data_IF_954917058317
#
_entry.id   IF_954917058317
#
_cell.length_a   1.000
_cell.length_b   1.000
_cell.length_c   1.000
_cell.angle_alpha   90.00
_cell.angle_beta   90.00
_cell.angle_gamma   90.00
#
_symmetry.space_group_name_H-M   'P 1'
#
loop_
_entity.id
_entity.type
_entity.pdbx_description
1 polymer ?
#
# COMPACT_ATOMS: atom_id res chain seq x y z
N UNK A 1 -10.51 -7.15 -35.69
CA UNK A 1 -9.75 -5.69 -35.86
C UNK A 1 -9.50 -4.81 -33.99
N UNK A 2 -8.11 -5.27 -34.12
CA UNK A 2 -7.70 -4.36 -32.60
C UNK A 2 -8.62 -3.26 -32.70
N UNK A 3 -9.06 -2.72 -31.46
CA UNK A 3 -9.98 -1.60 -30.96
C UNK A 3 -8.33 -0.80 -31.31
N UNK A 4 -8.43 0.65 -31.69
CA UNK A 4 -7.57 1.72 -31.14
C UNK A 4 -7.72 2.40 -30.03
N UNK A 5 -6.85 1.85 -29.53
CA UNK A 5 -6.51 2.75 -28.04
C UNK A 5 -6.55 4.18 -27.65
N UNK A 6 -7.74 4.42 -27.14
CA UNK A 6 -8.05 6.13 -27.33
C UNK A 6 -6.51 6.99 -26.93
N UNK A 7 -6.44 7.66 -28.02
CA UNK A 7 -5.42 8.70 -27.57
C UNK A 7 -5.90 9.50 -26.19
N UNK A 8 -5.22 9.03 -24.95
CA UNK A 8 -5.44 9.55 -23.60
C UNK A 8 -4.57 10.81 -23.74
N UNK A 9 -5.16 12.00 -23.19
CA UNK A 9 -4.46 13.81 -23.29
C UNK A 9 -3.77 13.54 -22.71
N UNK A 10 -2.73 14.43 -22.79
CA UNK A 10 -1.70 14.42 -22.20
C UNK A 10 -1.65 15.00 -20.46
N UNK A 11 -1.88 14.60 -19.74
CA UNK A 11 -1.62 15.17 -18.40
C UNK A 11 -0.31 15.71 -17.80
N UNK A 12 -0.68 17.05 -17.06
CA UNK A 12 0.43 18.08 -17.03
C UNK A 12 0.69 18.22 -15.61
N UNK A 13 -0.24 17.82 -14.53
CA UNK A 13 0.13 17.72 -13.03
C UNK A 13 -0.93 16.83 -12.54
N UNK A 14 -0.38 16.36 -11.38
CA UNK A 14 -0.81 15.44 -9.93
C UNK A 14 -1.39 16.12 -8.95
N UNK A 15 -2.57 15.79 -8.46
CA UNK A 15 -3.34 16.11 -7.11
C UNK A 15 -3.17 14.65 -6.70
N UNK A 16 -2.43 14.66 -5.58
CA UNK A 16 -2.33 13.55 -4.78
C UNK A 16 -3.47 14.06 -3.29
N UNK A 17 -4.27 13.01 -3.32
CA UNK A 17 -4.88 12.61 -1.73
C UNK A 17 -3.54 12.14 -0.64
N UNK A 18 -3.94 12.56 0.10
CA UNK A 18 -2.97 12.30 1.75
C UNK A 18 -3.06 11.03 2.35
N UNK A 19 -4.64 10.67 3.05
CA UNK A 19 -5.14 10.03 4.32
C UNK A 19 -5.44 8.49 3.50
N UNK A 20 -4.65 7.38 3.63
CA UNK A 20 -5.06 6.31 2.73
C UNK A 20 -4.28 6.13 1.40
N UNK A 21 -3.95 7.28 0.81
CA UNK A 21 -3.33 7.51 -0.39
C UNK A 21 -1.00 7.26 -0.55
N UNK A 22 -0.98 8.50 0.46
CA UNK A 22 0.21 8.65 0.58
C UNK A 22 0.52 8.04 1.81
N UNK A 23 -0.06 8.27 3.12
CA UNK A 23 0.36 7.86 4.26
C UNK A 23 -0.76 7.00 4.72
N UNK A 24 -0.57 5.67 5.81
CA UNK A 24 -1.28 4.97 6.46
C UNK A 24 -2.39 5.38 7.38
N UNK A 25 -3.39 6.56 7.56
CA UNK A 25 -3.68 6.64 8.11
C UNK A 25 -4.65 5.78 9.27
N UNK A 26 -5.51 4.66 8.20
CA UNK A 26 -6.50 3.98 8.85
C UNK A 26 -6.11 3.29 9.85
N UNK A 27 -4.82 2.42 9.69
CA UNK A 27 -3.95 2.19 11.16
C UNK A 27 -4.31 2.52 12.01
N UNK A 28 -3.81 3.85 12.65
CA UNK A 28 -4.18 4.56 13.63
C UNK A 28 -5.34 5.50 13.88
N UNK A 29 -6.33 5.46 12.93
CA UNK A 29 -7.62 5.46 13.09
C UNK A 29 -8.22 4.23 13.57
N UNK A 30 -7.75 3.14 13.65
CA UNK A 30 -8.59 1.72 13.51
C UNK A 30 -7.79 2.07 15.36
N UNK A 31 -6.62 2.05 15.32
CA UNK A 31 -5.94 1.51 17.05
C UNK A 31 -6.51 2.42 18.13
N UNK A 32 -6.64 4.54 17.34
CA UNK A 32 -7.25 4.94 18.48
C UNK A 32 -8.72 4.73 19.30
N UNK A 33 -9.73 4.50 17.91
CA UNK A 33 -10.73 3.78 18.13
C UNK A 33 -10.91 2.68 19.02
N UNK A 34 -10.17 1.51 18.74
CA UNK A 34 -10.30 0.27 19.28
C UNK A 34 -10.20 0.90 21.14
N UNK A 35 -9.45 1.62 21.64
CA UNK A 35 -9.16 2.14 22.36
C UNK A 35 -10.36 3.33 23.22
N UNK A 36 -10.48 4.23 22.48
CA UNK A 36 -11.53 5.38 23.18
C UNK A 36 -12.98 4.08 22.94
N UNK A 37 -13.67 3.74 22.22
CA UNK A 37 -14.38 2.60 22.28
C UNK A 37 -14.73 2.31 23.85
N UNK A 38 -13.94 1.84 24.05
CA UNK A 38 -13.78 0.59 25.25
C UNK A 38 -14.55 2.13 26.16
N UNK A 39 -14.13 2.74 26.67
CA UNK A 39 -14.62 4.01 27.45
C UNK A 39 -16.42 3.85 27.27
N UNK A 40 -17.26 3.62 26.37
CA UNK A 40 -18.22 3.19 26.01
C UNK A 40 -18.92 2.27 26.43
N UNK A 41 -18.07 1.03 26.70
CA UNK A 41 -18.31 -0.36 26.82
C UNK A 41 -18.47 -1.21 24.93
N UNK A 42 -18.28 0.04 23.98
CA UNK A 42 -18.15 -0.56 22.48
C UNK A 42 -16.92 -1.36 22.03
N UNK A 43 -16.80 -2.45 21.32
CA UNK A 43 -15.66 -2.37 20.74
C UNK A 43 -15.69 -1.99 18.68
N UNK A 44 -14.23 -1.15 18.25
CA UNK A 44 -14.04 -1.20 17.64
C UNK A 44 -14.34 -2.38 15.90
N UNK A 45 -15.26 -2.31 15.48
CA UNK A 45 -15.28 -3.18 14.22
C UNK A 45 -14.66 -2.78 12.98
N UNK A 46 -13.88 -3.41 12.75
CA UNK A 46 -13.12 -2.85 11.38
C UNK A 46 -13.52 -2.99 10.05
N UNK A 47 -15.04 -3.84 10.05
CA UNK A 47 -15.69 -3.13 8.70
C UNK A 47 -16.16 -1.93 8.89
N UNK A 48 -16.59 -1.56 9.60
CA UNK A 48 -17.03 -0.17 9.75
C UNK A 48 -15.76 0.97 9.28
N UNK A 49 -14.72 1.04 8.89
CA UNK A 49 -13.58 1.37 8.52
C UNK A 49 -14.24 1.85 7.14
N UNK A 50 -14.91 1.02 6.51
CA UNK A 50 -15.27 1.77 5.27
C UNK A 50 -16.29 2.96 5.17
N UNK A 51 -16.53 2.94 6.23
CA UNK A 51 -18.13 3.90 5.81
C UNK A 51 -17.65 5.20 6.54
N UNK A 52 -16.21 5.37 7.10
CA UNK A 52 -15.67 6.58 7.46
C UNK A 52 -14.21 6.77 6.68
N UNK A 53 -13.88 5.84 5.53
CA UNK A 53 -12.31 6.63 4.49
C UNK A 53 -13.20 7.55 4.02
N UNK A 54 -12.09 8.40 3.63
CA UNK A 54 -12.35 9.41 2.33
C UNK A 54 -13.69 10.69 2.94
N UNK A 55 -14.03 10.80 4.39
CA UNK A 55 -15.06 11.24 4.93
C UNK A 55 -14.07 12.62 5.57
N UNK A 56 -14.70 13.85 5.69
CA UNK A 56 -14.58 14.68 6.50
C UNK A 56 -14.42 14.34 7.80
N UNK A 57 -13.40 15.05 9.18
CA UNK A 57 -13.59 14.31 10.23
C UNK A 57 -14.90 14.35 10.94
N UNK A 58 -15.92 15.64 10.30
CA UNK A 58 -17.29 15.88 11.02
C UNK A 58 -18.34 14.64 10.78
N UNK A 59 -18.07 14.30 9.25
CA UNK A 59 -18.86 12.97 9.10
C UNK A 59 -18.28 12.11 9.55
N UNK A 60 -17.28 12.03 9.56
CA UNK A 60 -16.78 10.59 10.45
C UNK A 60 -17.22 10.16 11.59
N UNK A 61 -16.70 11.69 12.50
CA UNK A 61 -17.05 11.42 13.62
C UNK A 61 -18.60 11.32 14.09
N UNK A 62 -19.31 12.05 13.28
CA UNK A 62 -21.16 11.77 13.11
C UNK A 62 -21.04 10.16 12.96
N UNK A 63 -20.94 9.79 12.26
CA UNK A 63 -21.28 8.15 11.67
C UNK A 63 -20.54 7.57 13.03
N UNK A 64 -19.16 7.38 13.64
CA UNK A 64 -19.13 6.77 14.70
C UNK A 64 -20.02 6.98 16.03
N UNK A 65 -20.61 8.05 16.12
CA UNK A 65 -21.88 8.45 17.38
C UNK A 65 -22.65 7.47 17.13
N UNK A 66 -23.40 8.03 15.79
CA UNK A 66 -24.34 7.26 15.42
C UNK A 66 -24.58 5.58 15.67
N UNK A 67 -23.76 5.08 15.05
CA UNK A 67 -23.58 3.82 14.48
C UNK A 67 -23.28 2.72 15.90
N UNK A 68 -22.35 3.59 16.72
CA UNK A 68 -22.08 2.86 18.13
C UNK A 68 -23.39 3.47 19.48
N UNK A 69 -23.63 4.19 18.87
CA UNK A 69 -25.06 5.02 19.89
C UNK A 69 -24.37 5.32 21.02
N UNK A 70 -23.40 6.18 20.87
CA UNK A 70 -22.15 6.63 21.45
C UNK A 70 -23.15 7.60 22.46
N UNK A 71 -23.65 7.76 24.47
CA UNK A 71 -23.94 8.85 25.14
C UNK A 71 -23.40 10.10 24.65
N UNK A 72 -22.93 10.63 24.02
CA UNK A 72 -22.14 12.07 23.55
C UNK A 72 -22.70 12.82 22.06
N UNK A 73 -22.72 13.92 22.03
CA UNK A 73 -22.39 14.53 20.51
C UNK A 73 -21.66 14.79 19.49
N UNK A 74 -21.36 15.00 18.70
CA UNK A 74 -20.13 14.66 17.95
C UNK A 74 -19.14 15.72 18.34
N UNK A 75 -19.25 16.90 18.52
CA UNK A 75 -18.56 18.00 18.73
C UNK A 75 -17.68 17.82 19.92
N UNK A 76 -18.60 17.00 20.99
CA UNK A 76 -17.71 16.37 22.38
C UNK A 76 -16.98 14.76 21.97
N UNK A 77 -17.35 13.76 21.29
CA UNK A 77 -16.94 13.17 20.21
C UNK A 77 -15.17 13.42 19.78
N UNK A 78 -15.37 14.63 18.50
CA UNK A 78 -14.49 15.24 18.42
C UNK A 78 -13.75 15.50 19.00
N UNK A 79 -13.67 16.65 19.99
CA UNK A 79 -12.95 17.10 20.97
C UNK A 79 -12.54 16.24 21.85
N UNK A 80 -12.56 14.86 22.33
CA UNK A 80 -12.35 14.23 22.99
C UNK A 80 -11.35 13.00 21.99
N UNK A 81 -12.03 12.68 20.78
CA UNK A 81 -10.71 11.67 20.10
C UNK A 81 -9.71 12.89 18.93
N UNK A 82 -9.81 14.19 18.68
CA UNK A 82 -8.46 14.78 17.99
C UNK A 82 -7.29 14.84 18.91
N UNK A 83 -6.84 14.98 20.02
CA UNK A 83 -5.59 15.16 20.79
C UNK A 83 -4.99 13.66 20.67
N UNK A 84 -5.75 12.56 20.67
CA UNK A 84 -5.42 11.24 20.13
C UNK A 84 -4.62 10.61 19.49
N UNK A 85 -5.05 11.34 18.49
CA UNK A 85 -4.74 11.24 17.12
C UNK A 85 -3.31 12.40 16.88
N UNK A 86 -3.22 13.12 17.03
CA UNK A 86 -1.92 14.35 17.27
C UNK A 86 -1.35 13.53 17.79
N UNK A 87 -1.09 12.70 19.19
CA UNK A 87 0.05 11.95 19.75
C UNK A 87 0.54 11.35 18.81
N UNK A 88 -0.28 10.59 17.56
CA UNK A 88 0.43 9.39 17.03
C UNK A 88 1.05 10.08 15.70
N UNK A 89 0.44 10.53 14.83
CA UNK A 89 0.99 11.39 14.01
C UNK A 89 2.83 11.10 13.46
N UNK A 90 3.42 11.51 14.48
CA UNK A 90 4.79 11.11 14.56
C UNK A 90 5.18 9.76 13.87
N UNK A 91 4.28 8.53 14.34
CA UNK A 91 4.55 7.35 14.32
C UNK A 91 4.00 6.61 12.49
N UNK A 92 3.56 7.62 11.85
CA UNK A 92 2.67 7.69 10.47
C UNK A 92 3.40 6.73 9.70
N UNK A 93 3.62 5.60 8.57
CA UNK A 93 3.90 5.12 7.99
C UNK A 93 3.55 5.90 6.62
N UNK A 94 4.52 5.89 5.93
CA UNK A 94 4.27 6.68 4.59
C UNK A 94 3.44 5.30 3.64
N UNK A 95 2.73 4.95 2.71
CA UNK A 95 2.31 4.06 2.18
C UNK A 95 3.37 3.49 1.01
N UNK A 96 3.80 2.25 1.02
CA UNK A 96 4.20 1.94 -0.37
C UNK A 96 4.19 2.41 -1.71
N UNK A 97 5.37 2.89 -2.12
CA UNK A 97 5.48 4.01 -3.27
C UNK A 97 5.61 4.92 -3.44
N UNK A 98 4.66 5.75 -2.39
CA UNK A 98 4.58 7.50 -2.02
C UNK A 98 5.84 8.02 -2.05
N UNK A 99 6.78 7.64 -1.30
CA UNK A 99 8.20 8.72 -1.20
C UNK A 99 8.80 8.26 -2.75
N UNK A 100 8.58 7.38 -3.38
CA UNK A 100 9.11 6.94 -4.95
C UNK A 100 8.42 8.14 -5.70
N UNK A 101 6.79 8.06 -5.79
CA UNK A 101 6.04 8.92 -6.67
C UNK A 101 6.52 10.66 -6.33
N UNK A 102 6.53 10.65 -5.29
CA UNK A 102 6.70 12.42 -5.12
C UNK A 102 8.41 12.65 -5.25
N UNK A 103 9.32 11.80 -5.05
CA UNK A 103 10.66 12.41 -5.50
C UNK A 103 10.52 12.20 -7.28
N UNK A 104 10.17 11.16 -7.75
CA UNK A 104 10.05 10.77 -9.39
C UNK A 104 9.04 12.31 -9.82
N UNK A 105 8.26 12.58 -9.33
CA UNK A 105 7.19 13.63 -10.10
C UNK A 105 8.03 15.40 -9.81
N UNK A 106 8.76 14.81 -8.77
CA UNK A 106 9.67 16.56 -8.12
C UNK A 106 11.01 16.34 -9.01
N UNK A 107 11.45 15.46 -9.41
CA UNK A 107 12.74 15.56 -10.27
C UNK A 107 12.65 15.64 -11.63
N UNK A 108 11.19 15.68 -11.69
CA UNK A 108 11.18 15.56 -13.60
C UNK A 108 9.93 17.06 -13.80
N UNK A 109 10.09 17.64 -12.12
CA UNK A 109 9.43 18.97 -12.33
C UNK A 109 8.12 19.08 -12.84
N UNK A 110 7.02 18.11 -12.75
CA UNK A 110 5.81 17.62 -12.56
C UNK A 110 5.06 18.57 -11.58
N UNK A 111 4.34 19.57 -11.76
CA UNK A 111 3.45 19.95 -10.78
C UNK A 111 2.75 19.66 -9.69
N UNK A 112 2.60 18.86 -8.49
CA UNK A 112 2.05 18.41 -7.61
C UNK A 112 1.38 19.38 -6.72
N UNK A 113 0.06 19.22 -6.20
CA UNK A 113 -1.12 19.16 -5.37
C UNK A 113 -1.21 18.22 -4.68
N UNK A 114 -1.72 18.45 -2.86
CA UNK A 114 -2.19 17.59 -1.98
C UNK A 114 -3.83 18.52 -1.67
N UNK A 115 -4.52 17.43 -1.86
CA UNK A 115 -6.16 17.53 -1.94
C UNK A 115 -6.55 16.17 -1.06
N UNK A 116 -7.28 16.68 0.45
CA UNK A 116 -7.46 15.89 1.36
C UNK A 116 -8.93 16.92 2.17
N UNK A 117 -9.31 15.82 2.75
CA UNK A 117 -11.05 16.17 3.84
C UNK A 117 -10.39 17.10 5.51
N UNK A 118 -8.81 16.20 5.63
CA UNK A 118 -8.59 16.94 6.77
C UNK A 118 -8.33 18.36 6.59
N UNK A 119 -8.11 19.10 7.98
CA UNK A 119 -7.87 20.44 8.07
C UNK A 119 -6.33 20.88 7.34
N UNK A 120 -5.97 22.02 6.94
CA UNK A 120 -5.22 22.31 6.48
C UNK A 120 -3.67 22.02 7.99
N UNK A 121 -3.91 22.28 9.17
CA UNK A 121 -3.28 22.34 10.51
C UNK A 121 -2.63 20.79 10.76
N UNK A 122 -4.03 19.65 10.64
CA UNK A 122 -3.59 18.45 10.35
C UNK A 122 -2.77 18.00 9.60
N UNK A 123 -3.15 18.29 7.78
CA UNK A 123 -2.05 18.31 6.70
C UNK A 123 -0.98 18.75 6.71
N UNK A 124 -0.42 19.89 7.68
CA UNK A 124 0.64 20.49 7.52
C UNK A 124 1.43 19.22 8.56
N UNK A 125 1.06 19.38 9.89
CA UNK A 125 1.26 18.27 11.19
C UNK A 125 1.69 16.63 10.80
N UNK A 126 0.93 16.42 9.71
CA UNK A 126 1.38 15.14 9.10
C UNK A 126 2.78 15.11 7.99
N UNK A 127 2.81 16.32 7.11
CA UNK A 127 3.76 16.38 6.77
C UNK A 127 5.31 16.59 7.06
N UNK A 128 5.19 17.56 8.09
CA UNK A 128 5.98 17.79 8.72
C UNK A 128 7.49 16.64 9.44
N UNK A 129 6.74 15.33 9.29
CA UNK A 129 7.36 14.19 9.95
C UNK A 129 7.81 13.69 8.63
N UNK A 130 7.67 13.80 7.51
CA UNK A 130 8.49 13.16 6.06
C UNK A 130 9.13 14.42 5.24
N UNK A 131 10.67 14.30 5.51
CA UNK A 131 11.75 15.33 5.31
C UNK A 131 11.12 15.48 3.57
N UNK A 132 11.01 16.99 2.98
CA UNK A 132 11.21 17.42 1.68
C UNK A 132 9.66 17.19 1.44
N UNK A 133 8.56 17.29 1.61
CA UNK A 133 7.37 16.26 1.54
C UNK A 133 6.62 17.78 1.48
N UNK A 134 6.23 18.72 2.05
CA UNK A 134 5.65 19.54 2.04
C UNK A 134 6.46 20.79 0.90
N UNK A 135 7.63 21.34 0.52
CA UNK A 135 8.41 21.86 -0.22
C UNK A 135 8.36 21.06 -1.79
N UNK A 136 7.51 19.38 -1.89
CA UNK A 136 7.30 18.70 -2.71
C UNK A 136 6.28 19.23 -3.55
N UNK A 137 5.39 19.92 -2.83
CA UNK A 137 3.64 20.23 -3.40
C UNK A 137 3.73 21.74 -3.74
N UNK A 138 3.71 22.33 -4.55
CA UNK A 138 3.29 23.50 -5.46
C UNK A 138 2.14 24.15 -4.69
N UNK A 139 0.91 23.70 -4.41
CA UNK A 139 -0.50 23.88 -3.94
C UNK A 139 -0.72 22.63 -2.65
N UNK A 140 -1.50 22.67 -1.64
CA UNK A 140 -2.16 22.28 -0.56
C UNK A 140 -3.22 22.74 -0.21
N UNK A 141 -4.21 22.28 -0.29
CA UNK A 141 -5.65 22.15 0.08
C UNK A 141 -6.38 21.09 1.18
N UNK A 142 -6.66 22.12 1.86
CA UNK A 142 -7.18 21.04 3.05
C UNK A 142 -9.03 21.47 2.74
N UNK A 143 -9.80 20.21 4.01
CA UNK A 143 -11.31 20.54 3.91
C UNK A 143 -11.79 21.59 4.43
N UNK A 144 -10.93 22.29 5.04
CA UNK A 144 -11.41 23.64 5.43
C UNK A 144 -11.37 25.10 5.14
N UNK A 145 -10.60 24.41 3.67
CA UNK A 145 -9.99 26.01 2.62
C UNK A 145 -11.88 25.45 1.56
N UNK A 146 -12.75 24.56 1.87
CA UNK A 146 -13.08 24.72 0.95
C UNK A 146 -15.05 25.00 1.25
N UNK A 147 -15.70 25.03 0.65
CA UNK A 147 -17.27 24.91 1.12
C UNK A 147 -18.05 23.81 1.64
N UNK A 148 -17.60 22.74 0.89
CA UNK A 148 -17.90 21.16 0.60
C UNK A 148 -16.96 20.39 0.35
N UNK A 149 -16.36 19.50 1.36
CA UNK A 149 -15.15 18.22 0.88
C UNK A 149 -15.84 17.36 0.24
N UNK A 150 -14.67 16.25 -0.23
CA UNK A 150 -14.92 15.46 -1.23
C UNK A 150 -16.63 14.64 -0.52
N UNK A 151 -17.53 14.05 -1.13
CA UNK A 151 -17.10 14.10 -2.32
C UNK A 151 -17.68 15.18 -3.89
N UNK A 152 -17.74 16.73 -2.88
CA UNK A 152 -18.04 17.71 -3.45
C UNK A 152 -16.88 18.03 -4.61
N UNK A 153 -16.59 18.66 -5.84
CA UNK A 153 -15.33 18.81 -6.75
C UNK A 153 -14.34 19.81 -6.21
N UNK A 154 -14.94 20.57 -5.24
CA UNK A 154 -14.60 21.55 -5.01
C UNK A 154 -12.88 22.14 -4.48
N UNK A 155 -12.59 20.73 -3.93
CA UNK A 155 -11.26 20.56 -3.30
C UNK A 155 -10.18 20.44 -4.67
N UNK A 156 -10.61 19.92 -5.75
CA UNK A 156 -9.47 19.35 -6.74
C UNK A 156 -9.96 20.41 -7.46
N UNK A 157 -10.71 21.15 -7.88
CA UNK A 157 -11.10 22.10 -8.53
C UNK A 157 -10.01 23.49 -7.88
N UNK A 158 -10.08 23.63 -6.93
CA UNK A 158 -9.24 24.88 -6.03
C UNK A 158 -7.55 24.38 -6.13
N UNK A 159 -7.33 22.60 -6.29
CA UNK A 159 -6.22 22.70 -5.77
C UNK A 159 -5.62 22.96 -7.89
N UNK A 160 -6.40 22.70 -8.98
CA UNK A 160 -5.84 22.26 -10.17
C UNK A 160 -5.92 24.10 -10.47
N UNK A 161 -6.49 25.08 -9.76
CA UNK A 161 -6.86 26.41 -10.19
C UNK A 161 -5.24 26.43 -9.24
N UNK A 162 -4.44 26.36 -7.98
CA UNK A 162 -3.38 26.71 -7.42
C UNK A 162 -2.50 26.49 -8.40
N UNK A 163 -2.47 25.19 -9.26
CA UNK A 163 -1.57 24.64 -10.14
C UNK A 163 -1.36 25.55 -11.26
N UNK A 164 -2.73 26.33 -11.76
CA UNK A 164 -2.56 26.96 -12.87
C UNK A 164 -2.79 25.83 -14.05
N UNK A 165 -3.43 25.19 -13.70
CA UNK A 165 -3.77 23.66 -14.66
C UNK A 165 -5.40 23.95 -14.65
N UNK A 166 -6.02 22.95 -16.22
CA UNK A 166 -7.00 22.73 -16.86
C UNK A 166 -7.17 21.44 -15.73
N UNK A 167 -8.91 21.64 -15.29
CA UNK A 167 -9.07 19.52 -14.42
C UNK A 167 -9.07 18.65 -15.70
N UNK A 168 -9.11 19.04 -17.08
CA UNK A 168 -8.77 17.98 -17.88
C UNK A 168 -7.25 17.64 -18.27
N UNK A 169 -6.28 18.36 -17.34
CA UNK A 169 -4.46 18.07 -17.71
C UNK A 169 -4.74 17.32 -15.94
N UNK A 170 -5.33 17.44 -15.36
CA UNK A 170 -4.62 16.26 -13.90
C UNK A 170 -5.29 15.48 -13.86
N UNK A 171 -4.14 14.67 -13.18
CA UNK A 171 -4.21 13.13 -12.67
C UNK A 171 -4.91 13.22 -11.36
N UNK A 172 -5.82 12.51 -10.52
CA UNK A 172 -5.61 12.31 -9.23
C UNK A 172 -5.70 11.01 -8.78
N UNK A 173 -4.72 10.81 -8.14
CA UNK A 173 -4.47 9.49 -7.29
C UNK A 173 -5.57 9.68 -6.15
N UNK A 174 -5.91 8.79 -5.59
CA UNK A 174 -6.83 8.44 -4.64
C UNK A 174 -7.39 7.26 -3.89
N UNK A 175 -7.53 6.92 -2.90
CA UNK A 175 -7.37 5.82 -2.33
C UNK A 175 -9.42 5.43 -1.96
N UNK A 176 -10.11 6.26 -2.11
CA UNK A 176 -11.79 6.53 -1.64
C UNK A 176 -12.74 6.68 -2.58
N UNK A 177 -13.91 5.89 -2.23
CA UNK A 177 -15.04 6.44 -3.27
C UNK A 177 -15.41 7.60 -3.27
N UNK A 178 -15.51 8.49 -1.90
CA UNK A 178 -15.53 10.21 -2.05
C UNK A 178 -14.52 10.85 -2.95
N UNK A 179 -13.36 10.46 -2.83
CA UNK A 179 -12.60 11.48 -3.24
C UNK A 179 -12.15 10.88 -4.93
N UNK A 180 -12.50 9.76 -5.37
CA UNK A 180 -12.70 9.37 -6.63
C UNK A 180 -14.15 10.21 -7.32
N UNK A 181 -15.16 10.04 -6.48
CA UNK A 181 -16.50 10.63 -6.95
C UNK A 181 -16.17 12.64 -6.93
N UNK A 182 -15.75 12.87 -6.28
CA UNK A 182 -15.42 14.35 -6.31
C UNK A 182 -14.30 14.64 -7.55
N UNK A 183 -13.13 13.46 -7.91
CA UNK A 183 -12.53 13.95 -8.98
C UNK A 183 -12.92 13.86 -9.89
N UNK A 184 -13.65 12.66 -10.10
CA UNK A 184 -14.47 12.42 -11.82
C UNK A 184 -15.50 14.29 -11.72
N UNK A 185 -16.01 14.13 -10.69
CA UNK A 185 -17.64 15.16 -10.63
C UNK A 185 -16.50 16.53 -11.55
N UNK A 186 -15.11 16.80 -10.86
CA UNK A 186 -14.11 18.04 -11.22
C UNK A 186 -13.75 17.75 -12.76
N UNK A 187 -14.13 16.96 -13.63
CA UNK A 187 -13.94 16.36 -15.17
C UNK A 187 -12.51 16.02 -15.18
N UNK A 188 -11.47 15.36 -13.97
CA UNK A 188 -10.37 14.89 -13.96
C UNK A 188 -10.41 13.82 -14.32
N UNK A 189 -9.28 13.11 -14.81
CA UNK A 189 -8.70 11.63 -14.59
C UNK A 189 -8.28 11.22 -13.41
N UNK A 190 -8.79 9.91 -12.77
CA UNK A 190 -8.14 9.44 -11.70
C UNK A 190 -8.06 8.00 -11.61
N UNK A 191 -6.67 7.51 -11.21
CA UNK A 191 -6.22 6.47 -10.47
C UNK A 191 -6.74 5.94 -8.97
N UNK A 192 -7.29 5.17 -8.59
CA UNK A 192 -7.67 4.62 -7.87
C UNK A 192 -6.70 3.83 -6.94
N UNK A 193 -6.17 4.02 -5.82
CA UNK A 193 -5.33 2.98 -4.78
C UNK A 193 -6.28 2.76 -4.02
N UNK A 194 -7.26 1.47 -4.05
CA UNK A 194 -7.73 1.47 -2.66
C UNK A 194 -7.68 1.06 -1.67
N UNK A 195 -7.73 2.03 -0.25
CA UNK A 195 -6.89 1.63 1.16
C UNK A 195 -6.75 0.22 1.34
N UNK A 196 -8.32 -0.22 1.15
CA UNK A 196 -8.61 -2.05 1.46
C UNK A 196 -9.16 -2.95 0.28
N UNK A 197 -7.74 -3.71 0.19
CA UNK A 197 -7.81 -4.77 -0.68
C UNK A 197 -9.05 -5.47 -0.86
N UNK A 198 -9.55 -5.97 -2.30
CA UNK A 198 -10.98 -6.77 -2.59
C UNK A 198 -11.97 -6.03 -3.16
N UNK A 199 -11.78 -4.58 -2.75
CA UNK A 199 -12.89 -3.82 -2.78
C UNK A 199 -13.12 -2.97 -4.56
N UNK A 200 -12.16 -3.33 -5.26
CA UNK A 200 -11.47 -2.65 -6.82
C UNK A 200 -12.65 -2.60 -7.67
N UNK A 201 -13.57 -3.20 -7.62
CA UNK A 201 -15.18 -3.52 -8.27
C UNK A 201 -15.60 -2.04 -7.77
N UNK A 202 -15.96 -1.39 -6.66
CA UNK A 202 -16.95 -0.37 -6.28
C UNK A 202 -15.88 1.01 -6.95
N UNK A 203 -14.80 1.13 -7.67
CA UNK A 203 -14.23 1.66 -7.69
C UNK A 203 -14.30 1.80 -9.82
N UNK A 204 -15.53 1.64 -10.13
CA UNK A 204 -15.84 1.38 -11.73
C UNK A 204 -15.62 2.93 -12.42
N UNK A 205 -15.91 3.92 -11.41
CA UNK A 205 -15.88 5.58 -12.33
C UNK A 205 -14.14 6.14 -12.31
N UNK A 206 -13.17 5.28 -11.45
CA UNK A 206 -12.31 5.28 -12.07
C UNK A 206 -11.54 5.18 -13.12
N UNK A 207 -10.43 5.76 -13.89
CA UNK A 207 -9.43 5.46 -15.28
C UNK A 207 -8.40 4.51 -15.23
N UNK A 208 -8.13 4.09 -14.10
CA UNK A 208 -7.27 2.52 -13.50
C UNK A 208 -7.79 2.56 -12.03
N UNK A 209 -7.80 1.45 -11.59
CA UNK A 209 -7.56 0.93 -10.07
C UNK A 209 -6.30 -0.07 -10.19
N UNK A 210 -5.16 0.49 -9.45
CA UNK A 210 -4.39 -0.37 -8.68
C UNK A 210 -4.12 -0.56 -7.46
N UNK A 211 -3.18 -1.77 -7.23
CA UNK A 211 -3.20 -2.03 -5.90
C UNK A 211 -2.50 -1.54 -4.93
N UNK A 212 -1.24 -0.95 -5.27
CA UNK A 212 -0.47 0.07 -4.68
C UNK A 212 0.17 0.98 -5.90
N UNK A 213 0.98 1.73 -4.74
CA UNK A 213 1.37 2.69 -5.67
C UNK A 213 3.32 2.41 -6.41
N UNK A 214 2.93 1.41 -6.08
CA UNK A 214 4.07 0.36 -6.47
C UNK A 214 3.63 0.36 -8.09
N UNK A 215 2.62 -0.19 -8.22
CA UNK A 215 1.88 -0.45 -9.54
C UNK A 215 1.76 0.98 -10.65
N UNK A 216 2.19 1.56 -9.90
CA UNK A 216 1.61 2.85 -10.84
C UNK A 216 2.42 2.58 -12.37
N UNK A 217 2.03 2.98 -12.93
CA UNK A 217 3.15 3.68 -14.42
C UNK A 217 2.75 4.71 -14.84
N UNK A 218 3.06 5.87 -14.72
CA UNK A 218 2.49 7.42 -15.26
C UNK A 218 2.79 7.32 -16.74
N UNK A 219 3.52 6.80 -17.20
CA UNK A 219 3.90 6.84 -18.49
C UNK A 219 2.27 6.70 -19.07
N UNK A 220 1.31 5.45 -18.82
CA UNK A 220 0.41 5.46 -19.17
C UNK A 220 -1.14 6.88 -19.61
N UNK A 221 -0.15 7.64 -18.54
CA UNK A 221 -0.59 9.10 -18.42
C UNK A 221 -0.47 10.07 -18.89
N UNK A 222 0.69 9.78 -19.70
CA UNK A 222 1.57 10.96 -20.43
C UNK A 222 2.57 11.70 -19.76
N UNK A 223 2.44 11.02 -17.96
CA UNK A 223 3.78 11.30 -17.27
C UNK A 223 5.14 10.79 -17.46
N UNK A 224 6.22 11.43 -16.86
CA UNK A 224 7.61 10.76 -17.33
C UNK A 224 7.57 9.61 -16.38
N UNK A 225 8.12 8.23 -17.29
CA UNK A 225 8.25 7.26 -16.44
C UNK A 225 9.34 6.96 -15.71
N UNK A 226 8.72 6.07 -14.51
CA UNK A 226 9.62 5.69 -13.61
C UNK A 226 11.35 4.91 -14.26
N UNK A 227 12.19 5.75 -14.07
CA UNK A 227 13.42 4.83 -14.32
C UNK A 227 14.29 3.85 -13.19
N UNK A 228 13.71 3.90 -12.32
CA UNK A 228 14.51 2.77 -11.20
C UNK A 228 14.14 1.39 -11.31
N UNK A 229 13.11 1.06 -12.32
CA UNK A 229 13.05 -1.15 -12.49
C UNK A 229 14.39 -1.04 -13.16
N UNK A 230 15.05 -1.97 -12.65
CA UNK A 230 16.05 -3.42 -13.20
C UNK A 230 15.64 -4.70 -13.57
N UNK A 231 15.85 -4.87 -15.04
CA UNK A 231 15.64 -6.05 -15.41
C UNK A 231 13.88 -6.34 -15.16
N UNK A 232 13.02 -6.08 -14.82
CA UNK A 232 11.88 -6.33 -14.36
C UNK A 232 11.63 -6.36 -13.51
N UNK A 233 12.62 -5.88 -12.33
CA UNK A 233 12.13 -5.99 -11.07
C UNK A 233 12.58 -4.42 -10.11
N UNK A 234 11.43 -3.68 -9.25
CA UNK A 234 11.49 -2.71 -8.48
C UNK A 234 12.21 -3.04 -6.67
N UNK A 235 13.57 -2.26 -6.84
CA UNK A 235 14.57 -2.09 -5.22
C UNK A 235 13.06 -1.69 -4.76
N UNK A 236 12.99 -2.26 -3.61
CA UNK A 236 12.21 -1.75 -2.10
C UNK A 236 12.89 -1.21 -1.29
N UNK A 237 12.29 -0.53 -0.24
CA UNK A 237 13.08 -0.45 1.14
C UNK A 237 12.93 -2.01 2.30
N UNK A 238 14.30 -2.40 2.35
CA UNK A 238 14.48 -4.01 2.96
C UNK A 238 13.80 -4.24 4.03
N UNK A 239 12.42 -5.16 3.87
CA UNK A 239 12.31 -5.56 5.18
C UNK A 239 11.91 -6.82 5.08
N UNK A 240 11.82 -7.31 6.65
CA UNK A 240 12.40 -8.86 6.85
C UNK A 240 11.54 -9.41 8.03
N UNK A 241 11.33 -10.35 7.44
CA UNK A 241 10.23 -11.67 8.52
C UNK A 241 10.57 -13.31 8.53
N UNK A 242 10.75 -14.02 9.68
CA UNK A 242 10.55 -15.02 9.63
C UNK A 242 10.35 -15.77 10.55
N UNK A 243 10.49 -17.33 10.87
CA UNK A 243 9.77 -18.30 11.80
C UNK A 243 10.13 -19.52 11.05
N UNK A 244 9.26 -20.56 11.99
CA UNK A 244 9.77 -21.71 11.71
C UNK A 244 8.52 -22.53 10.72
N UNK A 245 9.12 -22.90 9.57
CA UNK A 245 8.65 -23.43 8.27
C UNK A 245 7.56 -24.28 8.76
N UNK A 246 6.32 -23.79 8.19
CA UNK A 246 5.15 -24.69 8.46
C UNK A 246 4.86 -25.54 7.12
N UNK A 247 3.78 -26.76 7.64
CA UNK A 247 2.97 -26.99 6.12
C UNK A 247 2.16 -26.11 6.21
N UNK A 248 1.84 -25.93 4.98
CA UNK A 248 0.96 -25.52 3.69
C UNK A 248 0.24 -26.38 3.44
N UNK A 249 -0.95 -25.71 2.88
CA UNK A 249 -2.33 -26.57 2.20
C UNK A 249 -1.77 -27.76 1.05
N UNK A 250 -0.57 -27.66 0.69
CA UNK A 250 0.39 -28.76 -0.12
C UNK A 250 -0.35 -28.45 -1.77
N UNK A 251 -0.90 -27.16 -1.74
CA UNK A 251 -0.95 -26.88 -3.17
C UNK A 251 -0.12 -26.56 -4.37
N UNK A 252 1.10 -25.74 -3.67
CA UNK A 252 1.88 -25.20 -4.41
C UNK A 252 3.02 -26.70 -4.84
N UNK A 253 3.29 -27.31 -4.07
CA UNK A 253 4.00 -28.38 -3.93
C UNK A 253 3.36 -29.40 -4.92
N UNK A 254 2.35 -30.33 -4.25
CA UNK A 254 1.59 -31.15 -5.45
C UNK A 254 0.98 -30.65 -6.43
N UNK A 255 0.32 -29.74 -6.57
CA UNK A 255 -0.72 -28.89 -8.19
C UNK A 255 0.52 -28.52 -8.73
N UNK A 256 1.20 -27.53 -7.88
CA UNK A 256 2.22 -26.97 -9.38
C UNK A 256 3.52 -27.16 -9.49
N UNK A 257 4.00 -28.06 -8.99
CA UNK A 257 5.26 -28.32 -8.91
C UNK A 257 6.47 -27.00 -8.20
N UNK A 258 5.74 -26.19 -6.97
CA UNK A 258 6.26 -25.45 -6.52
C UNK A 258 6.74 -25.63 -5.21
N UNK A 259 7.57 -26.01 -4.80
CA UNK A 259 7.82 -25.99 -3.23
C UNK A 259 7.96 -24.98 -2.65
N UNK A 260 6.54 -24.45 -1.83
CA UNK A 260 6.62 -23.29 -0.82
C UNK A 260 7.05 -23.40 0.21
N UNK A 261 7.86 -22.43 1.03
CA UNK A 261 8.18 -22.90 2.50
C UNK A 261 7.54 -21.96 3.44
N UNK A 262 6.12 -22.29 3.40
CA UNK A 262 5.27 -21.60 4.49
C UNK A 262 5.51 -21.10 5.30
N UNK A 263 4.95 -19.54 5.79
CA UNK A 263 5.48 -19.33 7.42
C UNK A 263 4.07 -19.10 8.37
N UNK A 264 4.07 -18.95 9.38
CA UNK A 264 3.22 -18.63 10.32
C UNK A 264 3.19 -16.83 10.09
N UNK A 265 1.85 -16.35 10.14
CA UNK A 265 1.12 -15.31 10.38
C UNK A 265 1.69 -14.44 11.28
N UNK A 266 1.67 -15.43 13.05
CA UNK A 266 1.60 -14.64 13.99
C UNK A 266 3.11 -14.40 14.45
N UNK A 267 2.24 -12.94 14.72
CA UNK A 267 3.38 -11.71 14.92
C UNK A 267 4.20 -10.82 14.26
N UNK A 268 3.48 -11.21 12.64
CA UNK A 268 3.50 -10.28 11.48
C UNK A 268 2.77 -9.41 11.01
N UNK A 269 1.36 -9.62 11.71
CA UNK A 269 -0.02 -8.77 10.92
C UNK A 269 0.15 -7.46 10.69
N UNK A 270 1.12 -6.92 11.17
CA UNK A 270 1.55 -5.80 11.07
C UNK A 270 2.43 -5.12 10.23
N UNK A 271 2.89 -6.00 10.08
CA UNK A 271 4.07 -5.55 9.04
C UNK A 271 2.99 -6.09 7.63
N UNK A 272 2.62 -7.40 7.39
CA UNK A 272 1.93 -8.13 6.23
C UNK A 272 0.69 -7.17 5.99
N UNK A 273 0.24 -6.56 6.61
CA UNK A 273 -1.10 -5.42 6.44
C UNK A 273 -0.28 -4.40 5.51
N UNK A 274 0.64 -3.85 5.83
CA UNK A 274 1.51 -2.72 5.42
C UNK A 274 1.83 -3.01 4.05
N UNK A 275 2.65 -4.22 3.25
CA UNK A 275 3.11 -4.59 2.24
C UNK A 275 1.86 -5.01 1.21
N UNK A 276 1.58 -4.41 -0.08
CA UNK A 276 0.99 -4.44 -1.10
C UNK A 276 0.86 -6.34 -1.36
N UNK A 277 -0.06 -6.93 -1.58
CA UNK A 277 -0.19 -8.06 -1.93
C UNK A 277 0.47 -8.20 -3.37
N UNK A 278 1.53 -9.07 -4.14
CA UNK A 278 2.07 -8.63 -5.50
C UNK A 278 3.76 -10.38 -4.99
N UNK A 279 4.15 -10.22 -6.00
CA UNK A 279 4.97 -11.19 -5.82
C UNK A 279 6.39 -10.07 -5.66
N UNK A 280 7.06 -10.91 -4.81
CA UNK A 280 8.18 -10.25 -4.10
C UNK A 280 9.35 -11.09 -4.11
N UNK A 281 10.71 -10.88 -4.36
CA UNK A 281 12.20 -11.58 -4.21
C UNK A 281 13.10 -11.18 -3.19
N UNK A 282 13.85 -12.09 -2.68
CA UNK A 282 15.12 -11.68 -1.81
C UNK A 282 16.06 -12.69 -1.07
N UNK A 283 16.60 -12.61 -0.26
CA UNK A 283 17.65 -14.03 0.16
C UNK A 283 16.54 -14.49 1.40
N UNK A 284 16.71 -15.61 1.76
CA UNK A 284 16.68 -17.10 2.56
C UNK A 284 17.43 -17.21 3.14
N UNK A 285 17.57 -17.37 4.89
CA UNK A 285 18.61 -18.07 5.40
C UNK A 285 18.07 -18.52 6.21
N UNK A 286 18.22 -19.93 6.24
CA UNK A 286 17.99 -21.64 6.79
C UNK A 286 19.16 -22.09 8.43
N UNK A 287 18.76 -21.73 8.95
CA UNK A 287 19.51 -22.29 10.32
C UNK A 287 20.74 -23.42 10.01
N UNK A 288 20.16 -24.35 9.25
CA UNK A 288 21.32 -25.01 9.01
C UNK A 288 21.89 -25.40 7.57
N UNK A 289 21.17 -24.96 6.70
CA UNK A 289 21.19 -24.99 5.70
C UNK A 289 21.87 -23.80 4.68
N UNK A 290 22.09 -22.98 5.03
CA UNK A 290 22.97 -21.18 4.55
C UNK A 290 22.10 -20.65 3.89
N UNK A 291 22.53 -20.04 3.17
CA UNK A 291 21.36 -18.76 2.54
C UNK A 291 21.30 -18.95 1.26
N UNK A 292 19.84 -18.81 0.55
CA UNK A 292 19.26 -19.05 -0.37
C UNK A 292 19.03 -18.03 -1.76
N UNK A 293 18.72 -17.77 -2.60
CA UNK A 293 17.96 -17.19 -3.31
C UNK A 293 16.51 -17.55 -3.00
N UNK A 294 15.36 -16.35 -3.12
CA UNK A 294 13.76 -16.92 -3.04
C UNK A 294 13.33 -15.98 -4.48
N UNK A 295 12.05 -16.72 -4.89
CA UNK A 295 10.65 -15.49 -4.81
C UNK A 295 9.39 -15.80 -4.15
N UNK A 296 8.54 -14.61 -3.99
CA UNK A 296 7.17 -15.00 -2.99
C UNK A 296 6.72 -14.10 -3.22
N UNK A 297 5.07 -15.04 -2.90
CA UNK A 297 3.76 -14.30 -3.03
C UNK A 297 3.31 -13.86 -1.52
N UNK A 298 2.68 -12.77 -1.37
CA UNK A 298 2.44 -12.28 -0.39
C UNK A 298 0.95 -12.28 -1.04
N UNK A 299 -0.56 -12.67 -0.55
CA UNK A 299 -1.66 -12.58 -0.83
C UNK A 299 -2.87 -12.78 0.44
N UNK A 300 -3.61 -12.69 -0.20
CA UNK A 300 -5.32 -13.19 0.81
C UNK A 300 -5.40 -14.04 0.30
N UNK A 301 -5.21 -15.11 1.80
CA UNK A 301 -6.01 -16.54 1.73
C UNK A 301 -7.81 -16.57 1.20
N UNK A 302 -8.47 -17.20 -0.06
CA UNK A 302 -9.79 -17.39 -0.14
C UNK A 302 -10.49 -18.13 0.59
N UNK A 303 -9.85 -18.78 1.38
CA UNK A 303 -10.86 -20.10 2.22
C UNK A 303 -11.49 -19.95 3.46
N UNK A 304 -10.57 -19.01 4.55
CA UNK A 304 -10.87 -18.84 5.76
C UNK A 304 -11.32 -17.33 5.78
N UNK A 305 -12.56 -16.95 4.91
CA UNK A 305 -13.35 -15.58 5.28
C UNK A 305 -12.38 -14.33 5.65
N UNK A 306 -11.39 -14.15 5.02
CA UNK A 306 -9.69 -13.87 5.74
C UNK A 306 -9.70 -12.57 6.40
N UNK A 307 -8.84 -12.92 7.17
CA UNK A 307 -8.56 -11.72 8.64
C UNK A 307 -6.85 -10.96 8.22
N UNK A 308 -6.48 -12.46 7.74
CA UNK A 308 -4.81 -11.95 7.48
C UNK A 308 -4.35 -12.74 6.05
N UNK A 309 -2.89 -11.88 5.93
CA UNK A 309 -2.43 -12.38 4.26
C UNK A 309 -1.68 -13.56 4.71
N UNK A 310 -1.45 -14.59 3.19
CA UNK A 310 -0.11 -15.64 3.56
C UNK A 310 1.04 -14.73 2.56
N UNK A 311 2.29 -15.59 3.24
CA UNK A 311 3.00 -15.71 2.66
C UNK A 311 3.64 -16.71 2.42
N UNK A 312 4.08 -16.79 0.79
CA UNK A 312 4.56 -18.32 0.21
C UNK A 312 5.83 -18.08 -0.66
N UNK A 313 6.67 -18.49 -0.26
CA UNK A 313 8.31 -17.90 -0.62
C UNK A 313 8.81 -19.44 -1.08
N UNK A 314 9.27 -19.40 -2.40
CA UNK A 314 9.91 -20.18 -3.24
C UNK A 314 11.05 -19.83 -2.90
N UNK A 315 12.42 -20.61 -2.41
CA UNK A 315 13.56 -21.02 -2.56
C UNK A 315 13.81 -21.40 -3.53
N UNK A 316 14.70 -20.63 -4.45
CA UNK A 316 15.71 -21.40 -5.63
C UNK A 316 16.07 -22.42 -5.50
N UNK A 317 15.88 -23.35 -5.19
CA UNK A 317 16.64 -24.68 -4.70
C UNK A 317 15.95 -25.90 -4.89
N UNK A 318 16.66 -26.49 -5.28
CA UNK A 318 15.85 -28.50 -5.25
C UNK A 318 16.85 -29.46 -3.33
N UNK A 319 15.68 -29.07 -2.76
CA UNK A 319 15.55 -29.74 -1.12
C UNK A 319 15.60 -31.46 -1.98
N UNK A 320 15.82 -32.35 -1.20
CA UNK A 320 15.70 -33.92 -1.22
C UNK A 320 14.55 -34.25 0.21
N UNK A 321 14.23 -33.48 0.85
CA UNK A 321 13.66 -33.75 1.81
C UNK A 321 13.07 -32.31 1.91
N UNK A 322 12.08 -32.64 3.11
CA UNK A 322 11.60 -31.21 3.54
C UNK A 322 11.65 -30.61 4.67
N UNK A 323 12.05 -29.38 5.27
CA UNK A 323 12.34 -28.80 6.24
C UNK A 323 11.78 -28.31 7.09
N UNK A 324 10.15 -29.03 7.69
CA UNK A 324 9.33 -28.20 8.30
C UNK A 324 9.80 -28.00 10.05
N UNK A 325 9.80 -26.77 10.91
CA UNK A 325 10.12 -26.49 11.56
C UNK A 325 11.93 -25.68 11.99
N UNK A 326 12.13 -25.94 10.80
CA UNK A 326 13.24 -25.11 11.06
C UNK A 326 13.16 -23.41 10.41
N UNK A 327 14.25 -23.40 10.99
CA UNK A 327 13.77 -21.16 11.24
C UNK A 327 14.50 -20.74 9.90
N UNK A 328 13.28 -20.24 9.39
CA UNK A 328 13.86 -19.57 8.08
C UNK A 328 13.27 -17.76 8.59
N UNK A 329 14.45 -17.55 7.52
CA UNK A 329 14.87 -15.89 8.18
C UNK A 329 14.81 -14.92 6.75
N UNK A 330 13.71 -14.14 6.31
CA UNK A 330 13.50 -13.85 4.93
C UNK A 330 13.97 -12.49 5.33
N UNK A 331 14.89 -11.78 3.87
CA UNK A 331 15.06 -10.81 3.70
C UNK A 331 14.64 -9.95 2.10
N UNK A 332 13.66 -9.42 2.50
CA UNK A 332 12.74 -8.79 1.04
C UNK A 332 13.14 -7.97 0.69
N UNK A 333 14.12 -7.64 -0.80
CA UNK A 333 14.54 -6.55 -1.38
C UNK A 333 13.85 -6.11 -2.37
N UNK A 334 12.89 -6.11 -3.36
CA UNK A 334 12.60 -5.81 -4.12
C UNK A 334 10.86 -6.76 -4.35
N UNK A 335 10.90 -6.24 -5.08
CA UNK A 335 9.25 -6.17 -5.79
C UNK A 335 9.05 -6.40 -8.09
N UNK A 336 8.59 -7.71 -7.92
CA UNK A 336 8.02 -7.58 -9.29
C UNK A 336 6.91 -7.55 -10.09
N UNK A 337 5.90 -7.55 -9.17
CA UNK A 337 4.49 -7.26 -9.42
C UNK A 337 3.15 -7.59 -9.17
N UNK A 338 1.98 -6.97 -8.81
CA UNK A 338 0.85 -6.97 -8.76
C UNK A 338 0.42 -8.63 -8.70
N UNK A 339 -0.19 -9.05 -7.65
CA UNK A 339 -1.20 -10.27 -8.05
C UNK A 339 -2.23 -10.30 -9.13
N UNK A 340 -2.23 -11.17 -9.65
CA UNK A 340 -2.72 -11.21 -11.37
C UNK A 340 -3.33 -12.61 -10.93
N UNK A 341 -5.14 -12.33 -11.84
CA UNK A 341 -5.89 -13.77 -12.49
C UNK A 341 -5.03 -13.99 -13.89
N UNK A 342 -5.10 -15.73 -13.58
CA UNK A 342 -4.89 -16.11 -15.01
C UNK A 342 -5.91 -17.13 -15.54
N UNK A 343 -6.33 -17.10 -16.64
CA UNK A 343 -6.93 -17.95 -17.32
C UNK A 343 -6.80 -19.30 -17.40
N UNK A 344 -5.73 -19.48 -16.84
CA UNK A 344 -5.31 -21.42 -17.17
C UNK A 344 -4.23 -21.50 -15.80
N UNK A 345 -4.49 -23.02 -15.57
CA UNK A 345 -3.11 -23.48 -14.13
C UNK A 345 -1.57 -22.89 -15.10
N UNK A 346 -2.05 -23.88 -16.38
CA UNK A 346 -0.40 -23.85 -17.35
C UNK A 346 -0.08 -22.42 -17.23
N UNK A 347 -0.68 -21.31 -17.51
CA UNK A 347 -0.55 -20.20 -17.15
C UNK A 347 0.19 -19.45 -15.95
N UNK A 348 -0.59 -19.78 -15.02
CA UNK A 348 -0.30 -19.35 -13.76
C UNK A 348 1.49 -20.22 -13.53
N UNK A 349 1.74 -20.95 -14.15
CA UNK A 349 2.58 -21.97 -13.54
C UNK A 349 4.05 -21.63 -14.64
N UNK A 350 3.44 -20.69 -15.68
CA UNK A 350 4.48 -20.52 -16.31
C UNK A 350 5.25 -19.03 -16.10
N UNK A 351 3.59 -18.54 -15.03
CA UNK A 351 4.31 -17.22 -14.91
C UNK A 351 5.41 -17.48 -13.84
N UNK A 352 5.03 -18.26 -12.30
CA UNK A 352 5.64 -18.17 -11.27
C UNK A 352 6.89 -18.73 -12.06
N UNK A 353 7.56 -19.49 -12.61
CA UNK A 353 8.89 -19.29 -13.22
C UNK A 353 9.40 -19.06 -13.75
N UNK A 354 8.84 -17.83 -14.52
CA UNK A 354 8.84 -16.72 -14.90
C UNK A 354 9.61 -15.55 -13.94
N UNK A 355 9.02 -15.52 -12.63
CA UNK A 355 8.78 -14.57 -11.66
C UNK A 355 10.33 -15.20 -10.95
N UNK A 356 10.58 -16.56 -10.57
CA UNK A 356 11.20 -17.56 -9.96
C UNK A 356 12.55 -16.99 -10.97
N UNK A 357 12.63 -17.30 -12.50
CA UNK A 357 14.05 -16.72 -12.97
C UNK A 357 14.41 -15.26 -13.37
N UNK A 358 13.37 -14.22 -12.98
CA UNK A 358 13.82 -12.95 -13.01
C UNK A 358 14.44 -12.72 -11.63
N UNK A 359 13.71 -13.45 -10.74
CA UNK A 359 14.87 -13.17 -8.62
C UNK A 359 15.75 -14.01 -9.34
N UNK A 360 16.20 -14.73 -9.70
CA UNK A 360 17.25 -15.53 -9.86
C UNK A 360 18.60 -14.59 -10.73
N UNK A 361 18.00 -14.05 -11.59
CA UNK A 361 19.09 -12.51 -12.52
C UNK A 361 19.31 -11.36 -11.78
N UNK A 362 18.01 -11.43 -11.06
CA UNK A 362 18.00 -9.86 -10.47
C UNK A 362 18.76 -10.12 -8.89
N UNK A 363 18.89 -10.84 -8.20
CA UNK A 363 19.46 -11.15 -6.99
C UNK A 363 21.00 -10.97 -7.32
N UNK A 364 21.77 -11.15 -8.52
CA UNK A 364 23.37 -11.46 -8.77
C UNK A 364 23.61 -9.76 -8.98
N UNK A 365 22.25 -8.67 -8.88
CA UNK A 365 22.89 -7.49 -9.55
C UNK A 365 23.57 -7.08 -8.36
N UNK A 366 23.81 -6.08 -8.44
CA UNK A 366 24.95 -4.91 -7.33
C UNK A 366 23.75 -4.45 -6.32
N UNK A 367 22.52 -3.94 -6.62
CA UNK A 367 21.57 -3.09 -5.57
C UNK A 367 21.23 -4.75 -4.30
N UNK A 368 21.18 -5.45 -5.08
CA UNK A 368 20.49 -6.66 -4.10
C UNK A 368 21.48 -7.77 -3.90
N UNK A 369 22.83 -8.19 -4.39
CA UNK A 369 23.76 -9.22 -4.01
C UNK A 369 24.12 -8.52 -2.72
N UNK A 370 24.47 -8.01 -2.18
CA UNK A 370 24.70 -7.43 -0.82
C UNK A 370 23.43 -8.02 0.48
N UNK A 371 22.68 -8.03 0.01
CA UNK A 371 21.39 -8.61 1.04
C UNK A 371 21.67 -9.95 1.65
N UNK A 372 22.33 -11.13 0.65
CA UNK A 372 23.10 -12.24 1.36
C UNK A 372 23.66 -12.30 2.43
N UNK A 373 24.56 -11.12 2.11
CA UNK A 373 25.37 -11.20 3.53
C UNK A 373 25.02 -10.28 5.16
N UNK A 374 23.55 -9.86 5.09
CA UNK A 374 22.96 -9.12 6.32
C UNK A 374 23.20 -10.14 7.20
N UNK A 375 23.24 -9.69 8.47
CA UNK A 375 23.28 -10.57 10.06
C UNK A 375 21.81 -10.80 9.82
N UNK A 376 20.72 -10.72 9.73
CA UNK A 376 19.19 -11.73 9.91
C UNK A 376 19.50 -12.80 9.07
N UNK A 377 19.92 -12.89 7.72
CA UNK A 377 19.45 -14.11 6.96
C UNK A 377 20.68 -14.84 7.11
N UNK A 378 22.37 -14.68 7.43
CA UNK A 378 22.73 -15.17 8.40
C UNK A 378 22.89 -16.20 9.75
N UNK A 379 22.59 -14.95 10.84
CA UNK A 379 22.26 -15.63 12.25
C UNK A 379 21.22 -15.69 12.58
N UNK A 380 20.35 -16.26 13.50
CA UNK A 380 19.09 -15.53 14.24
C UNK A 380 19.49 -14.39 14.91
N UNK A 381 18.42 -13.54 14.65
CA UNK A 381 18.49 -12.14 15.63
C UNK A 381 18.04 -12.74 16.97
N UNK A 382 18.75 -11.64 17.89
CA UNK A 382 18.25 -11.60 19.42
C UNK A 382 16.90 -11.11 19.39
N UNK A 383 16.02 -11.44 20.16
CA UNK A 383 14.73 -10.92 19.75
C UNK A 383 14.79 -9.62 20.59
N UNK A 384 15.72 -9.53 20.73
CA UNK A 384 15.62 -7.53 20.99
C UNK A 384 16.52 -6.98 19.71
N UNK A 385 16.53 -7.42 18.87
CA UNK A 385 16.89 -6.60 17.67
C UNK A 385 16.40 -6.82 16.08
N UNK A 386 14.75 -7.13 16.79
CA UNK A 386 13.94 -7.47 15.58
C UNK A 386 13.25 -5.78 14.88
N UNK A 387 13.38 -5.32 13.74
CA UNK A 387 13.06 -3.94 13.59
C UNK A 387 11.70 -4.05 13.80
N UNK A 388 11.22 -2.95 14.51
CA UNK A 388 9.80 -2.63 15.17
C UNK A 388 9.17 -2.30 13.90
#
# INVERSE_FOLDING_TARGET
MAAATPLRRLLSCVILDLDGTLLNTDGIVGDVLKVLLVKYGKQWDAKMALQIVGKTPIEAATAIVEDYKLPCTTDEFMSEITPLFSERWCNIRVLPGANRLIKHLKGHGVPMALASNSPRESIETKLSYHQGWKESFSAIVGGDEVRMGKPSPEIFLEAAKLLNAEPSNCLVIEDSLPGVGGAKAAGMEVVAVPSYPKQSHLYASADEVVNSLLDLRPEIWGLPPFQDWINGTLPIEPWYIGGPVIKGYGRGSKVLGIPTANLSTEGWSDILSYHPSGVYFGWAGLSTRGVYKMVMSIGWNPYFNNTEKTIEPWLLHDFNEDFYGEELRLAIVGYIRPEANFSSLESLISKIHEDGKISEEALDLPPYATYKDVPYVKNPLQLNERPL
#
